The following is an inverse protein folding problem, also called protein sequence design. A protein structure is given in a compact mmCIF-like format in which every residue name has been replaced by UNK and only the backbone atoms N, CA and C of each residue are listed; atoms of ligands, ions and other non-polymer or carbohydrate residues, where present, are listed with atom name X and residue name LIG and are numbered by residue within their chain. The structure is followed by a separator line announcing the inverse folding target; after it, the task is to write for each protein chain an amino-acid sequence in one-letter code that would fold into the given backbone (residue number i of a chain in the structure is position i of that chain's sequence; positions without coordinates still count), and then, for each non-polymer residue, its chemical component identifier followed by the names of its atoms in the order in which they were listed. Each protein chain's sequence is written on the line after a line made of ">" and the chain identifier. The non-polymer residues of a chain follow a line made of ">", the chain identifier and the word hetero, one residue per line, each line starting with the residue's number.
data_IF_562757196518
#
_entry.id   IF_562757196518
#
_cell.length_a   1.000
_cell.length_b   1.000
_cell.length_c   1.000
_cell.angle_alpha   90.00
_cell.angle_beta   90.00
_cell.angle_gamma   90.00
#
_symmetry.space_group_name_H-M   'P 1'
#
loop_
_entity.id
_entity.type
_entity.pdbx_description
1 polymer ?
#
# COMPACT_ATOMS: atom_id res chain seq x y z
N UNK A 1 9.80 -27.62 15.03
CA UNK A 1 9.73 -27.70 13.29
C UNK A 1 8.77 -26.85 13.35
N UNK A 2 8.84 -25.94 12.52
CA UNK A 2 8.43 -24.65 12.00
C UNK A 2 7.44 -25.62 11.15
N UNK A 3 6.09 -25.55 11.11
CA UNK A 3 5.59 -26.04 9.84
C UNK A 3 5.62 -24.92 9.13
N UNK A 4 6.02 -25.30 7.67
CA UNK A 4 5.82 -24.47 6.63
C UNK A 4 4.22 -25.04 5.43
N UNK A 5 3.55 -25.25 6.78
CA UNK A 5 2.46 -25.25 5.61
C UNK A 5 1.49 -23.75 5.83
N UNK A 6 1.78 -22.43 6.41
CA UNK A 6 1.35 -21.73 6.65
C UNK A 6 1.33 -20.94 4.77
N UNK A 7 2.87 -21.14 4.05
CA UNK A 7 2.91 -20.56 2.83
C UNK A 7 1.50 -20.63 1.96
N UNK A 8 1.08 -21.21 1.87
CA UNK A 8 -0.29 -21.83 0.74
C UNK A 8 -1.25 -20.75 1.40
N UNK A 9 -1.44 -20.13 2.27
CA UNK A 9 -2.53 -19.62 2.75
C UNK A 9 -2.88 -18.16 1.73
N UNK A 10 -3.73 -18.05 0.83
CA UNK A 10 -3.90 -17.11 -0.22
C UNK A 10 -3.75 -15.92 0.43
N UNK A 11 -4.18 -15.44 1.78
CA UNK A 11 -4.24 -14.04 2.31
C UNK A 11 -3.12 -13.75 3.07
N UNK A 12 -1.79 -14.41 3.13
CA UNK A 12 -0.01 -14.19 4.02
C UNK A 12 0.55 -13.75 2.27
N UNK A 13 -0.08 -14.72 0.92
CA UNK A 13 0.78 -14.09 0.09
C UNK A 13 0.37 -12.99 -0.33
N UNK A 14 -1.21 -12.69 -0.37
CA UNK A 14 -1.35 -11.16 -0.82
C UNK A 14 -0.84 -10.35 0.07
N UNK A 15 -0.73 -10.28 1.25
CA UNK A 15 -0.27 -9.42 2.28
C UNK A 15 1.53 -9.21 1.93
N UNK A 16 1.95 -10.32 1.41
CA UNK A 16 3.48 -10.07 0.73
C UNK A 16 3.70 -9.64 -0.12
N UNK A 17 2.19 -9.59 -1.20
CA UNK A 17 1.80 -8.65 -2.71
C UNK A 17 1.66 -7.21 -1.86
N UNK A 18 1.14 -6.88 -1.20
CA UNK A 18 0.90 -5.50 -0.59
C UNK A 18 2.13 -4.89 -0.03
N UNK A 19 2.59 -5.72 0.97
CA UNK A 19 3.83 -5.07 0.98
C UNK A 19 4.54 -4.63 0.15
N UNK A 20 5.02 -5.37 -0.98
CA UNK A 20 5.73 -5.48 -2.25
C UNK A 20 5.29 -3.57 -2.65
N UNK A 21 4.31 -3.87 -3.22
CA UNK A 21 3.18 -3.00 -3.73
C UNK A 21 3.73 -1.66 -3.17
N UNK A 22 3.24 -1.41 -1.74
CA UNK A 22 3.62 0.01 -0.99
C UNK A 22 5.24 0.06 -1.23
N UNK A 23 6.35 -0.98 -1.52
CA UNK A 23 7.75 -0.47 -1.56
C UNK A 23 8.00 0.26 -2.96
N UNK A 24 7.23 -0.44 -3.91
CA UNK A 24 7.53 0.36 -5.09
C UNK A 24 6.81 1.14 -5.76
N UNK A 25 5.91 1.43 -4.77
CA UNK A 25 5.16 2.86 -5.12
C UNK A 25 5.98 3.99 -4.25
N UNK A 26 5.68 3.17 -2.75
CA UNK A 26 6.78 4.79 -2.35
C UNK A 26 8.22 4.98 -2.94
N UNK A 27 9.14 3.93 -3.08
CA UNK A 27 9.92 4.29 -4.07
C UNK A 27 10.39 5.11 -4.90
N UNK A 28 9.14 4.86 -6.27
CA UNK A 28 8.80 5.32 -7.12
C UNK A 28 7.79 7.01 -6.79
N UNK A 29 7.22 7.42 -5.73
CA UNK A 29 7.01 8.50 -5.58
C UNK A 29 8.49 9.30 -4.68
N UNK A 30 9.43 8.56 -3.70
CA UNK A 30 10.38 9.67 -3.47
C UNK A 30 11.43 9.31 -3.87
N UNK A 31 11.85 8.47 -4.90
CA UNK A 31 13.24 8.34 -5.65
C UNK A 31 13.49 8.93 -6.90
N UNK A 32 14.23 10.09 -7.10
CA UNK A 32 14.39 10.89 -8.33
C UNK A 32 16.12 10.41 -8.25
N UNK A 33 16.10 9.65 -9.94
CA UNK A 33 16.77 10.04 -10.85
C UNK A 33 17.28 10.50 -11.52
N UNK A 34 18.36 11.87 -11.79
CA UNK A 34 18.55 12.58 -12.31
C UNK A 34 20.09 12.54 -13.24
N UNK A 35 19.97 11.68 -14.16
CA UNK A 35 21.14 11.71 -14.44
C UNK A 35 22.23 10.67 -13.56
N UNK A 36 23.16 11.38 -13.05
CA UNK A 36 24.02 10.22 -12.33
C UNK A 36 23.54 10.66 -10.96
N UNK A 37 22.92 11.61 -10.99
CA UNK A 37 22.00 11.79 -9.07
C UNK A 37 20.93 11.63 -9.26
N UNK A 38 20.93 10.61 -7.90
CA UNK A 38 20.18 10.01 -6.78
C UNK A 38 19.54 10.82 -5.57
N UNK A 39 17.92 11.48 -5.54
CA UNK A 39 17.85 12.35 -4.54
C UNK A 39 16.63 11.80 -3.76
N UNK A 40 16.07 12.16 -3.13
CA UNK A 40 15.16 10.90 -2.13
C UNK A 40 13.95 12.35 -2.07
N UNK A 41 13.01 12.64 -2.82
CA UNK A 41 12.24 13.74 -3.05
C UNK A 41 11.16 13.63 -2.07
N UNK A 42 10.71 14.27 -1.46
CA UNK A 42 9.62 13.60 -0.08
C UNK A 42 8.63 14.84 -0.69
N UNK A 43 8.64 15.88 -0.82
CA UNK A 43 8.13 16.89 -0.88
C UNK A 43 8.81 17.62 -2.47
N UNK A 44 7.74 17.46 -3.32
CA UNK A 44 8.03 17.91 -4.98
C UNK A 44 6.70 19.45 -4.62
N UNK A 45 7.30 20.69 -4.99
CA UNK A 45 6.80 22.02 -4.69
C UNK A 45 5.77 22.06 -5.82
N UNK A 46 5.61 21.51 -6.98
CA UNK A 46 5.22 21.49 -8.07
C UNK A 46 4.03 20.52 -7.86
N UNK A 47 4.34 19.37 -7.06
CA UNK A 47 3.55 18.26 -7.14
C UNK A 47 3.15 18.15 -5.40
N UNK A 48 2.44 19.16 -4.67
CA UNK A 48 2.37 19.08 -3.50
C UNK A 48 1.25 17.89 -2.93
N UNK A 49 0.42 17.45 -3.74
CA UNK A 49 -0.09 16.57 -3.49
C UNK A 49 0.30 14.96 -3.60
N UNK A 50 1.92 14.91 -3.93
CA UNK A 50 2.68 13.87 -3.99
C UNK A 50 2.64 13.24 -2.49
N UNK A 51 3.12 14.53 -1.37
CA UNK A 51 3.10 14.68 -0.20
C UNK A 51 1.87 13.54 0.42
N UNK A 52 0.50 14.20 0.47
CA UNK A 52 0.07 13.29 0.65
C UNK A 52 -0.51 12.04 0.12
N UNK A 53 -0.31 11.70 -0.85
CA UNK A 53 0.06 10.33 -1.50
C UNK A 53 1.06 9.42 -0.69
N UNK A 54 2.22 10.11 0.03
CA UNK A 54 3.55 9.37 0.26
C UNK A 54 3.04 9.17 2.02
N UNK A 55 2.10 9.87 2.67
CA UNK A 55 1.78 9.78 4.03
C UNK A 55 0.72 8.79 3.59
N UNK A 56 -0.18 8.92 3.30
CA UNK A 56 -1.19 7.87 2.97
C UNK A 56 -0.98 6.47 2.60
N UNK A 57 -0.10 6.23 1.71
CA UNK A 57 1.64 4.93 1.73
C UNK A 57 1.76 4.50 2.57
N UNK A 58 2.63 5.28 3.14
CA UNK A 58 3.42 4.97 4.68
C UNK A 58 2.20 4.80 5.81
N UNK A 59 0.97 5.60 5.91
CA UNK A 59 -0.20 4.82 6.92
C UNK A 59 -0.76 3.19 6.54
N UNK A 60 -0.59 2.68 5.45
CA UNK A 60 -1.47 1.68 4.80
C UNK A 60 -0.55 0.55 4.94
N UNK A 61 0.89 1.15 4.64
CA UNK A 61 2.07 -0.10 4.96
C UNK A 61 2.37 -0.65 6.63
N UNK A 62 2.42 0.75 6.95
CA UNK A 62 2.53 0.24 8.69
C UNK A 62 1.27 -0.87 9.03
N UNK A 63 -0.14 -0.44 8.54
CA UNK A 63 -1.12 -1.60 8.75
C UNK A 63 -0.73 -2.94 8.03
N UNK A 64 -0.43 -2.75 7.12
CA UNK A 64 0.09 -4.16 6.11
C UNK A 64 1.05 -4.63 6.90
N UNK A 65 2.16 -3.93 7.29
CA UNK A 65 3.04 -4.72 8.00
C UNK A 65 3.12 -5.29 8.97
N UNK A 66 2.05 -4.39 10.17
CA UNK A 66 1.83 -5.38 11.40
C UNK A 66 1.06 -6.65 10.93
N UNK A 67 0.20 -6.36 10.39
CA UNK A 67 -0.79 -8.01 10.29
C UNK A 67 0.59 -8.73 9.41
N UNK A 68 1.49 -8.24 8.39
CA UNK A 68 2.65 -9.44 8.22
C UNK A 68 3.48 -9.83 9.27
N UNK A 69 3.74 -9.30 9.36
CA UNK A 69 4.59 -9.35 11.20
C UNK A 69 4.12 -10.60 11.95
N UNK A 70 2.56 -10.35 12.04
CA UNK A 70 1.68 -11.43 12.69
C UNK A 70 1.60 -12.19 12.46
N UNK A 71 1.75 -12.16 10.91
CA UNK A 71 1.58 -13.55 10.07
C UNK A 71 2.88 -14.45 10.58
N UNK A 72 4.14 -14.12 10.23
CA UNK A 72 5.66 -14.82 10.44
C UNK A 72 5.80 -15.46 11.89
N UNK A 73 5.32 -14.78 12.91
CA UNK A 73 5.49 -15.44 14.09
C UNK A 73 4.17 -16.55 14.75
N UNK A 74 3.49 -16.49 13.97
CA UNK A 74 1.67 -17.33 13.69
C UNK A 74 1.28 -16.84 15.27
N UNK A 75 1.63 -15.48 15.28
CA UNK A 75 0.74 -14.36 16.67
C UNK A 75 -0.17 -14.07 16.43
N UNK A 76 -1.14 -14.17 17.01
CA UNK A 76 -2.35 -13.45 16.32
C UNK A 76 -2.46 -11.91 16.80
N UNK A 77 -1.74 -11.44 15.82
CA UNK A 77 -1.51 -9.74 16.67
C UNK A 77 -2.69 -8.62 16.53
N UNK A 78 -3.95 -9.44 15.95
CA UNK A 78 -5.27 -8.53 15.59
C UNK A 78 -5.62 -9.17 16.25
N UNK A 79 -5.95 -10.64 17.06
CA UNK A 79 -6.63 -11.66 17.43
C UNK A 79 -6.93 -11.05 18.91
N UNK A 80 -5.88 -10.40 19.97
CA UNK A 80 -6.28 -9.80 21.04
C UNK A 80 -7.02 -8.34 21.35
N UNK A 81 -7.34 -7.62 19.84
CA UNK A 81 -8.11 -6.79 19.83
C UNK A 81 -9.78 -6.77 19.34
N UNK A 82 -10.62 -6.50 20.05
CA UNK A 82 -11.68 -6.15 19.91
C UNK A 82 -12.07 -5.79 18.10
N UNK A 83 -13.09 -6.96 17.68
CA UNK A 83 -13.26 -7.45 16.34
C UNK A 83 -13.51 -5.88 16.02
N UNK A 84 -14.77 -5.05 16.65
CA UNK A 84 -14.39 -4.07 15.47
C UNK A 84 -14.01 -2.73 15.52
N UNK A 85 -12.46 -2.90 16.25
CA UNK A 85 -11.49 -1.96 16.42
C UNK A 85 -11.19 -1.99 15.18
N UNK A 86 -10.25 -3.79 14.86
CA UNK A 86 -9.44 -3.51 13.65
C UNK A 86 -10.47 -3.94 12.15
N UNK A 87 -11.75 -3.96 12.09
CA UNK A 87 -12.85 -3.69 10.42
C UNK A 87 -12.58 -2.18 10.77
N UNK A 88 -12.50 -1.13 11.75
CA UNK A 88 -12.30 0.44 11.53
C UNK A 88 -10.96 0.55 10.80
N UNK A 89 -9.72 0.17 11.43
CA UNK A 89 -8.70 0.65 11.01
C UNK A 89 -8.56 0.28 9.65
N UNK A 90 -8.82 -1.11 9.13
CA UNK A 90 -9.31 -1.99 7.79
C UNK A 90 -9.85 -0.50 6.89
N UNK A 91 -11.36 -0.44 7.61
CA UNK A 91 -11.68 1.26 6.59
C UNK A 91 -11.18 2.24 6.74
N UNK A 92 -10.43 2.60 7.56
CA UNK A 92 -9.58 3.82 7.78
C UNK A 92 -8.22 3.76 6.55
N UNK A 93 -7.87 2.91 6.79
CA UNK A 93 -6.63 2.15 5.67
C UNK A 93 -7.37 1.84 4.03
N UNK A 94 -8.32 1.54 3.83
CA UNK A 94 -8.99 1.85 2.61
C UNK A 94 -9.46 3.01 2.19
N UNK A 95 -10.08 3.82 2.88
CA UNK A 95 -10.29 5.51 2.51
C UNK A 95 -9.03 6.37 2.55
N UNK A 96 -7.73 6.11 2.92
CA UNK A 96 -6.06 6.52 2.64
C UNK A 96 -6.13 5.85 1.70
N UNK A 97 -5.81 4.64 1.19
CA UNK A 97 -5.61 4.35 -0.25
C UNK A 97 -6.88 4.85 -1.26
N UNK A 98 -8.06 5.17 -1.14
CA UNK A 98 -8.53 5.31 -2.03
C UNK A 98 -8.33 7.34 -2.57
N UNK A 99 -8.07 7.88 -1.54
CA UNK A 99 -7.43 9.50 -1.26
C UNK A 99 -6.17 8.94 -2.31
N UNK A 100 -4.92 8.27 -1.94
CA UNK A 100 -3.30 8.14 -2.24
C UNK A 100 -3.55 7.61 -3.74
N UNK A 101 -4.49 6.97 -4.72
CA UNK A 101 -4.91 6.44 -5.04
C UNK A 101 -5.54 7.56 -6.25
N UNK A 102 -6.55 8.48 -5.89
CA UNK A 102 -7.04 9.36 -6.51
C UNK A 102 -6.03 10.50 -6.62
N UNK A 103 -4.99 10.90 -5.84
CA UNK A 103 -4.37 11.89 -6.03
C UNK A 103 -3.01 11.41 -7.00
N UNK A 104 -2.98 10.36 -6.95
CA UNK A 104 -1.81 10.24 -7.88
C UNK A 104 -2.06 9.86 -9.27
N UNK A 105 -3.61 9.51 -9.02
CA UNK A 105 -4.06 9.40 -11.02
C UNK A 105 -4.04 11.27 -11.51
N UNK A 106 -4.46 11.96 -10.74
CA UNK A 106 -4.48 13.24 -10.37
C UNK A 106 -3.04 13.64 -11.22
N UNK A 107 -2.12 13.24 -10.53
CA UNK A 107 -0.74 13.90 -10.41
C UNK A 107 -0.48 13.23 -12.16
N UNK A 108 -0.34 12.04 -12.34
CA UNK A 108 0.05 11.84 -13.52
C UNK A 108 -0.60 12.19 -14.38
N UNK A 109 -1.76 12.65 -15.12
CA UNK A 109 -2.41 13.85 -15.53
C UNK A 109 -1.84 15.21 -15.54
N UNK A 110 -1.78 16.02 -14.75
CA UNK A 110 -0.65 17.05 -14.64
C UNK A 110 0.67 17.05 -15.12
N UNK A 111 1.25 15.71 -15.13
CA UNK A 111 2.70 15.36 -14.78
C UNK A 111 2.75 14.69 -16.74
N UNK A 112 1.59 15.15 -17.17
CA UNK A 112 1.77 14.08 -18.82
C UNK A 112 2.56 14.74 -19.68
N UNK A 113 3.18 16.02 -19.43
CA UNK A 113 3.66 17.14 -20.26
C UNK A 113 5.29 16.67 -20.22
N UNK A 114 5.44 16.22 -18.73
CA UNK A 114 7.27 15.84 -18.54
C UNK A 114 7.25 14.33 -18.79
N UNK A 115 7.85 13.57 -19.64
CA UNK A 115 7.77 12.59 -19.43
C UNK A 115 8.63 11.48 -18.79
N UNK A 116 9.87 12.27 -18.09
CA UNK A 116 10.36 11.72 -17.22
C UNK A 116 9.62 11.74 -15.65
N UNK A 117 8.72 12.66 -15.55
CA UNK A 117 7.98 12.44 -14.25
C UNK A 117 6.51 11.67 -14.36
N UNK A 118 6.03 11.52 -15.49
CA UNK A 118 5.17 10.99 -16.34
C UNK A 118 4.91 9.13 -15.86
N UNK A 119 6.79 9.09 -16.52
CA UNK A 119 6.98 7.09 -15.74
C UNK A 119 6.89 7.22 -14.82
N UNK A 120 7.41 7.62 -13.55
CA UNK A 120 7.45 7.49 -12.46
C UNK A 120 5.96 7.11 -11.68
N UNK A 121 5.42 8.17 -11.86
CA UNK A 121 3.55 8.85 -11.19
C UNK A 121 3.39 7.58 -11.60
N UNK A 122 3.19 7.43 -12.57
CA UNK A 122 2.35 5.85 -13.50
C UNK A 122 2.93 4.90 -12.76
N UNK A 123 3.88 4.20 -12.49
CA UNK A 123 4.47 2.94 -11.95
C UNK A 123 3.82 3.20 -10.62
N UNK A 124 3.53 4.51 -9.87
CA UNK A 124 3.32 4.44 -8.80
C UNK A 124 1.31 4.29 -8.18
N UNK A 125 1.38 4.92 -9.66
CA UNK A 125 -0.19 4.90 -9.74
C UNK A 125 -0.89 3.19 -10.30
N UNK A 126 -0.45 3.02 -10.63
CA UNK A 126 -0.39 1.60 -11.13
C UNK A 126 -0.48 0.70 -9.90
N UNK A 127 1.01 0.59 -9.17
CA UNK A 127 0.93 -0.04 -8.07
C UNK A 127 0.19 0.61 -7.01
N UNK A 128 -0.48 1.64 -6.81
CA UNK A 128 -1.26 2.01 -6.02
C UNK A 128 -2.74 1.29 -6.21
N UNK A 129 -2.90 1.22 -7.32
CA UNK A 129 -4.35 0.41 -8.36
C UNK A 129 -4.56 -0.78 -7.69
N UNK A 130 -3.29 -1.60 -8.30
CA UNK A 130 -3.03 -3.36 -7.36
C UNK A 130 -2.89 -3.26 -6.22
N UNK A 131 -2.80 -2.30 -5.48
CA UNK A 131 -2.95 -2.10 -4.37
C UNK A 131 -4.37 -2.08 -3.15
N UNK A 132 -5.04 -0.96 -3.74
CA UNK A 132 -6.49 -0.86 -3.42
C UNK A 132 -7.05 -2.18 -4.15
N UNK A 133 -6.97 -2.43 -5.21
CA UNK A 133 -7.93 -3.47 -5.90
C UNK A 133 -8.10 -5.14 -4.69
N UNK A 134 -6.07 -5.31 -4.13
CA UNK A 134 -6.06 -6.47 -3.55
C UNK A 134 -6.37 -6.15 -2.41
N UNK A 135 -6.61 -5.11 -1.49
CA UNK A 135 -7.17 -4.46 -0.19
C UNK A 135 -8.51 -5.13 -0.21
N UNK A 136 -9.05 -4.43 -1.47
CA UNK A 136 -10.46 -4.43 -1.26
C UNK A 136 -11.08 -6.02 -1.51
N UNK A 137 -10.09 -7.14 -1.90
CA UNK A 137 -10.27 -8.21 -1.95
C UNK A 137 -9.81 -9.35 -0.90
N UNK A 138 -8.86 -8.69 -0.21
CA UNK A 138 -8.64 -8.75 1.59
C UNK A 138 -10.18 -8.36 2.16
N UNK A 139 -10.50 -7.53 2.30
CA UNK A 139 -11.65 -7.57 3.06
C UNK A 139 -12.86 -8.28 3.02
N UNK A 140 -13.03 -8.48 1.20
CA UNK A 140 -14.10 -9.29 1.00
C UNK A 140 -13.53 -10.63 1.79
N UNK A 141 -12.97 -11.08 1.27
CA UNK A 141 -12.75 -12.77 2.09
C UNK A 141 -12.69 -12.48 3.63
N UNK A 142 -12.12 -11.68 3.91
CA UNK A 142 -12.13 -12.02 5.36
C UNK A 142 -13.78 -11.86 6.03
N UNK A 143 -14.44 -11.06 5.52
CA UNK A 143 -16.26 -10.48 5.88
C UNK A 143 -17.02 -12.08 5.24
N UNK A 144 -16.39 -12.50 4.41
CA UNK A 144 -16.87 -13.93 3.45
C UNK A 144 -16.50 -15.27 4.65
N UNK A 145 -15.22 -15.45 5.35
CA UNK A 145 -15.07 -15.97 6.19
C UNK A 145 -15.33 -15.72 7.59
N UNK A 146 -15.75 -14.76 7.77
CA UNK A 146 -16.35 -14.37 9.65
C UNK A 146 -18.01 -14.56 9.69
N UNK A 147 -18.77 -15.05 8.13
CA UNK A 147 -20.22 -15.17 8.27
C UNK A 147 -20.43 -16.53 7.83
N UNK A 148 -19.03 -17.65 8.16
CA UNK A 148 -19.39 -18.77 8.19
C UNK A 148 -18.99 -19.41 9.39
#
# INVERSE_FOLDING_TARGET
>A
MVQFNHCNNPLYILNGVHVLMHFIALFCLTIMWDGTRIFIEIINFWYAQQLVSVLCLLFTLVISGYVCFGGLFDQPVLGSWPKQRIEIIHAIGLAALILSVGLQTWTVFSAWAVTFFMARYLIACISSWILLLSWIGFLVLHLLKVRH
#
